data_IF_922509388376
#
_entry.id   IF_922509388376
#
_cell.length_a   1.000
_cell.length_b   1.000
_cell.length_c   1.000
_cell.angle_alpha   90.00
_cell.angle_beta   90.00
_cell.angle_gamma   90.00
#
_symmetry.space_group_name_H-M   'P 1'
#
loop_
_entity.id
_entity.type
_entity.pdbx_description
1 polymer ?
#
# COMPACT_ATOMS: atom_id res chain seq x y z
N UNK A 1 -51.10 -32.26 9.11
CA UNK A 1 -50.48 -32.57 7.87
C UNK A 1 -49.89 -30.75 7.11
N UNK A 2 -50.55 -29.98 7.16
CA UNK A 2 -50.55 -27.98 7.31
C UNK A 2 -49.04 -27.69 7.98
N UNK A 3 -49.08 -28.02 9.24
CA UNK A 3 -48.10 -27.26 10.60
C UNK A 3 -46.88 -27.96 10.26
N UNK A 4 -46.64 -29.13 9.88
CA UNK A 4 -45.57 -29.89 9.32
C UNK A 4 -44.63 -29.00 8.23
N UNK A 5 -45.47 -28.59 7.17
CA UNK A 5 -44.99 -28.16 5.91
C UNK A 5 -44.56 -26.96 6.71
N UNK A 6 -45.30 -25.85 7.11
CA UNK A 6 -44.92 -24.98 7.77
C UNK A 6 -43.71 -24.96 8.44
N UNK A 7 -43.42 -25.67 9.48
CA UNK A 7 -42.30 -26.02 10.07
C UNK A 7 -41.15 -26.64 8.84
N UNK A 8 -40.99 -27.22 8.25
CA UNK A 8 -39.81 -27.51 7.33
C UNK A 8 -39.80 -26.49 6.77
N UNK A 9 -40.57 -25.27 6.15
CA UNK A 9 -40.44 -24.12 5.58
C UNK A 9 -39.20 -23.35 6.15
N UNK A 10 -39.93 -23.11 7.70
CA UNK A 10 -39.30 -21.97 8.34
C UNK A 10 -37.60 -22.85 8.65
N UNK A 11 -37.59 -23.85 9.31
CA UNK A 11 -36.17 -24.68 9.18
C UNK A 11 -35.34 -24.28 7.63
N UNK A 12 -35.76 -24.46 6.24
CA UNK A 12 -35.07 -24.43 5.54
C UNK A 12 -34.82 -22.71 5.34
N UNK A 13 -35.72 -21.69 5.81
CA UNK A 13 -35.38 -20.12 5.35
C UNK A 13 -34.59 -20.29 6.54
N UNK A 14 -34.48 -20.10 7.91
CA UNK A 14 -33.57 -20.39 9.04
C UNK A 14 -32.25 -21.01 8.36
N UNK A 15 -31.59 -22.01 7.40
CA UNK A 15 -31.03 -22.16 6.87
C UNK A 15 -30.25 -21.55 6.13
N UNK A 16 -31.04 -21.19 5.13
CA UNK A 16 -30.40 -20.21 4.07
C UNK A 16 -29.94 -19.31 4.66
N UNK A 17 -30.84 -18.06 5.26
CA UNK A 17 -30.10 -17.20 6.34
C UNK A 17 -29.01 -17.46 7.36
N UNK A 18 -28.90 -18.50 7.99
CA UNK A 18 -27.30 -18.70 8.08
C UNK A 18 -26.23 -18.99 7.62
N UNK A 19 -27.13 -19.49 6.28
CA UNK A 19 -25.63 -19.48 5.07
C UNK A 19 -25.21 -18.23 4.56
N UNK A 20 -26.19 -17.44 4.06
CA UNK A 20 -25.75 -16.12 3.65
C UNK A 20 -25.05 -15.42 4.84
N UNK A 21 -25.28 -15.29 6.14
CA UNK A 21 -24.53 -14.60 7.08
C UNK A 21 -23.31 -15.55 7.27
N UNK A 22 -23.07 -16.49 7.48
CA UNK A 22 -21.71 -17.18 7.31
C UNK A 22 -20.90 -17.03 6.07
N UNK A 23 -21.22 -16.75 4.71
CA UNK A 23 -20.89 -16.11 3.58
C UNK A 23 -20.21 -14.88 3.14
N UNK A 24 -21.84 -14.10 3.96
CA UNK A 24 -21.03 -12.28 4.34
C UNK A 24 -20.03 -12.34 5.40
N UNK A 25 -19.55 -13.05 5.84
CA UNK A 25 -19.31 -13.02 7.25
C UNK A 25 -17.56 -13.51 6.74
N UNK A 26 -17.48 -14.83 6.17
CA UNK A 26 -16.50 -15.36 5.81
C UNK A 26 -15.57 -14.58 4.38
N UNK A 27 -16.77 -13.52 3.67
CA UNK A 27 -16.35 -12.70 2.59
C UNK A 27 -15.47 -11.59 3.66
N UNK A 28 -15.90 -10.92 4.46
CA UNK A 28 -15.71 -9.45 5.25
C UNK A 28 -14.22 -9.94 5.94
N UNK A 29 -14.04 -10.98 6.12
CA UNK A 29 -12.97 -11.51 6.78
C UNK A 29 -11.89 -11.87 5.79
N UNK A 30 -12.11 -12.52 4.91
CA UNK A 30 -10.79 -12.13 3.56
C UNK A 30 -11.06 -11.13 2.99
N UNK A 31 -11.75 -10.14 3.01
CA UNK A 31 -11.30 -9.16 2.17
C UNK A 31 -10.86 -7.14 3.21
N UNK A 32 -11.01 -8.13 4.44
CA UNK A 32 -11.01 -6.61 5.70
C UNK A 32 -10.55 -7.46 6.76
N UNK A 33 -8.95 -7.94 6.42
CA UNK A 33 -8.18 -7.94 7.63
C UNK A 33 -8.32 -7.02 8.89
N UNK A 34 -7.84 -6.87 10.41
CA UNK A 34 -8.03 -5.48 10.86
C UNK A 34 -7.06 -4.96 10.84
N UNK A 35 -7.46 -3.61 11.24
CA UNK A 35 -6.43 -2.50 11.31
C UNK A 35 -5.11 -2.62 12.45
N UNK A 36 -4.11 -2.75 12.31
CA UNK A 36 -3.06 -2.48 13.28
C UNK A 36 -2.39 -1.87 14.12
N UNK A 37 -2.57 -0.71 15.21
CA UNK A 37 -1.87 0.63 15.66
C UNK A 37 -0.19 -0.47 16.04
N UNK A 38 0.78 0.82 15.23
CA UNK A 38 1.80 0.77 15.54
C UNK A 38 2.24 1.35 16.88
N UNK A 39 2.97 1.23 17.55
CA UNK A 39 2.94 1.49 19.01
C UNK A 39 3.06 2.96 18.90
N UNK A 40 1.93 3.48 19.68
CA UNK A 40 1.83 4.73 19.54
C UNK A 40 3.28 5.96 20.11
N UNK A 41 4.00 5.57 20.50
CA UNK A 41 5.63 5.88 20.82
C UNK A 41 6.44 6.07 20.31
N UNK A 42 5.99 5.53 18.49
CA UNK A 42 7.44 5.67 17.56
C UNK A 42 6.89 6.55 15.96
N UNK A 43 7.61 7.41 16.54
CA UNK A 43 7.29 8.66 14.98
C UNK A 43 8.33 7.34 13.58
N UNK A 44 7.48 7.36 12.77
CA UNK A 44 7.57 6.99 11.58
C UNK A 44 8.78 8.04 10.89
N UNK A 45 9.82 8.17 9.82
CA UNK A 45 10.09 9.30 10.35
C UNK A 45 10.87 8.98 8.45
N UNK A 46 10.86 7.74 7.77
CA UNK A 46 11.68 7.34 6.70
C UNK A 46 10.87 5.93 5.77
N UNK A 47 10.80 6.08 4.74
CA UNK A 47 10.54 5.23 3.70
C UNK A 47 10.71 4.09 4.47
N UNK A 48 12.31 3.44 4.64
CA UNK A 48 12.70 2.54 5.05
C UNK A 48 12.28 1.89 6.67
N UNK A 49 12.00 2.80 7.27
CA UNK A 49 11.28 2.45 9.01
C UNK A 49 9.39 1.74 8.13
N UNK A 50 8.98 2.98 7.31
CA UNK A 50 7.59 2.15 7.38
C UNK A 50 7.94 1.10 6.46
N UNK A 51 8.66 0.48 5.70
CA UNK A 51 8.61 -0.36 5.48
C UNK A 51 9.03 -1.89 5.91
N UNK A 52 9.98 -1.73 6.87
CA UNK A 52 10.02 -2.46 8.06
C UNK A 52 8.37 -3.09 8.56
N UNK A 53 7.86 -2.32 8.95
CA UNK A 53 6.87 -2.40 9.83
C UNK A 53 5.43 -3.11 8.51
N UNK A 54 5.55 -2.31 7.23
CA UNK A 54 4.86 -3.32 6.35
C UNK A 54 4.88 -4.42 6.02
N UNK A 55 6.52 -4.46 5.78
CA UNK A 55 6.93 -6.31 5.72
C UNK A 55 7.07 -7.17 6.70
N UNK A 56 7.14 -6.35 8.04
CA UNK A 56 7.05 -7.45 8.58
C UNK A 56 5.11 -7.74 8.95
N UNK A 57 4.57 -7.09 8.59
CA UNK A 57 2.66 -7.26 8.47
C UNK A 57 2.36 -8.17 7.38
N UNK A 58 3.14 -8.03 6.07
CA UNK A 58 3.18 -8.54 4.65
C UNK A 58 3.32 -9.95 4.83
N UNK A 59 4.64 -10.29 5.47
CA UNK A 59 4.90 -11.65 6.32
C UNK A 59 4.06 -12.62 7.08
N UNK A 60 3.71 -12.16 8.11
CA UNK A 60 2.87 -12.67 8.77
C UNK A 60 1.60 -12.63 8.61
N UNK A 61 1.18 -12.09 7.51
CA UNK A 61 -0.34 -11.64 7.15
C UNK A 61 -0.48 -12.95 5.44
N UNK A 62 0.25 -12.32 4.87
CA UNK A 62 0.69 -13.05 3.26
C UNK A 62 1.09 -14.29 3.35
N UNK A 63 2.38 -14.38 3.70
CA UNK A 63 3.65 -15.50 4.04
C UNK A 63 4.01 -14.82 2.64
N UNK A 64 5.27 -16.05 2.54
CA UNK A 64 6.69 -15.65 1.75
C UNK A 64 6.45 -15.94 0.44
N UNK A 65 5.07 -16.18 -0.11
CA UNK A 65 5.12 -16.24 -1.40
C UNK A 65 4.69 -14.29 -2.39
N UNK A 66 4.24 -13.45 -1.17
CA UNK A 66 3.98 -11.75 -1.88
C UNK A 66 5.46 -11.46 -1.50
N UNK A 67 5.76 -10.81 -2.58
CA UNK A 67 6.58 -9.84 -2.77
C UNK A 67 6.48 -8.18 -2.97
N UNK A 68 7.23 -7.63 -2.40
CA UNK A 68 6.80 -5.94 -2.56
C UNK A 68 7.01 -5.39 -4.32
N UNK A 69 5.99 -5.36 -4.59
CA UNK A 69 6.03 -4.66 -6.51
C UNK A 69 6.18 -3.47 -6.80
N UNK A 70 5.84 -2.71 -6.02
CA UNK A 70 5.76 -1.19 -5.82
C UNK A 70 5.47 -0.12 -4.49
N UNK A 71 6.03 1.04 -5.11
CA UNK A 71 5.26 1.64 -3.56
C UNK A 71 4.74 2.87 -3.96
N UNK A 72 4.01 3.63 -3.36
CA UNK A 72 3.49 5.06 -3.54
C UNK A 72 3.41 5.23 -1.87
N UNK A 73 3.45 6.54 -2.63
CA UNK A 73 3.25 7.92 -1.22
C UNK A 73 2.72 8.89 -1.86
N UNK A 74 2.08 9.36 -0.12
CA UNK A 74 1.81 11.41 -0.16
C UNK A 74 2.12 11.75 0.76
N UNK A 75 3.14 12.84 1.01
CA UNK A 75 3.03 13.29 2.76
C UNK A 75 3.43 14.68 2.05
N UNK A 76 3.23 15.45 3.90
CA UNK A 76 3.36 16.63 3.91
C UNK A 76 4.75 17.08 4.66
N UNK A 77 5.22 18.33 4.52
CA UNK A 77 6.65 18.86 5.06
C UNK A 77 7.13 18.22 6.55
N UNK A 78 6.21 17.27 7.46
CA UNK A 78 5.84 16.97 8.62
C UNK A 78 6.23 15.69 8.47
N UNK A 79 6.50 15.29 6.90
CA UNK A 79 6.76 13.94 7.10
C UNK A 79 5.00 13.10 7.33
N UNK A 80 3.62 13.74 7.30
CA UNK A 80 3.11 13.07 7.85
C UNK A 80 2.04 12.74 6.57
N UNK A 81 1.29 11.57 6.42
CA UNK A 81 0.56 11.06 5.57
C UNK A 81 0.76 9.54 5.53
N UNK A 82 0.65 9.14 3.67
CA UNK A 82 0.78 7.38 3.76
C UNK A 82 1.57 7.17 3.03
N UNK A 83 2.24 5.77 3.16
CA UNK A 83 3.00 4.90 2.19
C UNK A 83 2.46 3.40 1.89
N UNK A 84 2.36 3.46 0.64
CA UNK A 84 1.62 2.44 0.00
C UNK A 84 2.02 1.54 0.13
N UNK A 85 2.49 0.16 0.20
CA UNK A 85 3.47 -1.11 -0.34
C UNK A 85 2.60 -1.77 -1.02
N UNK A 86 2.72 -1.99 -2.21
CA UNK A 86 2.32 -3.12 -3.38
C UNK A 86 2.82 -4.61 -3.07
N UNK A 87 1.53 -5.46 -2.69
CA UNK A 87 2.36 -6.58 -2.25
C UNK A 87 1.39 -7.72 -4.10
N UNK A 88 2.66 -8.54 -4.26
CA UNK A 88 2.12 -9.46 -5.66
C UNK A 88 2.77 -10.58 -5.33
N UNK A 89 2.13 -11.66 -6.21
CA UNK A 89 2.39 -12.94 -5.93
C UNK A 89 3.47 -14.10 -7.47
N UNK A 90 4.07 -13.71 -7.38
CA UNK A 90 5.14 -13.91 -8.72
C UNK A 90 4.28 -14.58 -9.78
N UNK A 91 3.90 -15.35 -9.15
CA UNK A 91 3.29 -17.17 -10.57
C UNK A 91 2.11 -17.21 -10.92
N UNK A 92 1.79 -15.73 -10.80
CA UNK A 92 0.13 -15.64 -11.74
C UNK A 92 -0.19 -14.74 -12.34
N UNK A 93 -1.02 -15.13 -13.51
CA UNK A 93 -1.29 -14.24 -14.88
C UNK A 93 -2.42 -13.29 -14.11
N UNK A 94 -2.91 -13.49 -13.08
CA UNK A 94 -3.66 -12.27 -13.09
C UNK A 94 -3.20 -12.04 -11.08
N UNK A 95 -2.76 -11.52 -11.10
CA UNK A 95 -2.02 -11.69 -9.08
C UNK A 95 -3.16 -11.41 -8.70
N UNK A 96 -3.44 -11.37 -7.29
CA UNK A 96 -3.86 -11.06 -5.85
C UNK A 96 -2.94 -9.95 -5.76
N UNK A 97 -3.65 -8.64 -5.60
CA UNK A 97 -2.55 -7.59 -5.28
C UNK A 97 -2.76 -7.13 -3.83
N UNK A 98 -2.18 -6.69 -2.98
CA UNK A 98 -2.29 -6.36 -1.34
C UNK A 98 -2.13 -4.89 -1.30
N UNK A 99 -2.24 -4.05 -1.06
CA UNK A 99 -2.07 -2.72 -0.20
C UNK A 99 -1.56 -3.18 1.00
N UNK A 100 -0.52 -2.92 1.83
CA UNK A 100 -0.25 -1.92 2.85
C UNK A 100 0.11 -0.83 2.99
N UNK A 101 -0.93 -0.45 4.12
CA UNK A 101 -0.87 0.72 3.96
C UNK A 101 -0.38 1.61 5.28
N UNK A 102 0.71 2.22 5.63
CA UNK A 102 1.26 2.57 6.52
C UNK A 102 0.91 4.33 6.47
N UNK A 103 0.12 4.54 7.22
CA UNK A 103 -0.33 5.96 8.23
C UNK A 103 0.31 6.19 9.55
N UNK A 104 1.23 7.17 9.00
CA UNK A 104 2.52 8.06 9.45
C UNK A 104 2.11 8.91 10.54
N UNK A 105 1.02 9.66 9.91
CA UNK A 105 0.16 10.75 10.93
C UNK A 105 -0.25 9.96 12.14
N UNK A 106 -0.95 8.98 11.74
CA UNK A 106 -1.86 8.50 12.67
C UNK A 106 -1.00 7.09 12.89
N UNK A 107 -0.07 6.65 12.57
CA UNK A 107 0.86 5.70 13.27
C UNK A 107 0.04 4.52 13.24
N UNK A 108 -1.06 3.90 12.37
CA UNK A 108 -1.62 3.07 11.90
C UNK A 108 -0.92 2.19 10.65
N UNK A 109 -1.32 0.81 10.38
CA UNK A 109 -0.80 0.07 9.66
C UNK A 109 -2.51 -0.20 8.74
N UNK A 110 -3.03 -0.14 7.79
CA UNK A 110 -4.10 -0.44 7.16
C UNK A 110 -3.99 -1.76 5.83
N UNK A 111 -4.63 -2.33 5.36
CA UNK A 111 -4.80 -2.92 4.64
C UNK A 111 -5.77 -2.98 2.98
N UNK A 112 -5.87 -3.16 2.24
CA UNK A 112 -6.60 -3.66 1.14
C UNK A 112 -6.18 -4.57 0.16
N UNK A 113 -7.21 -5.56 0.17
CA UNK A 113 -7.40 -6.23 -0.75
C UNK A 113 -7.89 -6.49 -1.87
N UNK A 114 -7.54 -6.81 -3.02
CA UNK A 114 -7.88 -6.81 -4.44
C UNK A 114 -7.33 -8.16 -5.27
N UNK A 115 -8.93 -8.55 -5.58
CA UNK A 115 -8.44 -10.12 -6.54
C UNK A 115 -8.67 -9.41 -8.22
N UNK A 116 -7.81 -10.43 -8.96
CA UNK A 116 -7.82 -10.14 -10.09
C UNK A 116 -7.92 -8.48 -10.64
N UNK A 117 -6.81 -7.85 -10.33
CA UNK A 117 -6.44 -6.69 -10.63
C UNK A 117 -5.74 -7.02 -11.99
N UNK A 118 -7.14 -6.43 -13.13
CA UNK A 118 -6.65 -6.42 -14.78
C UNK A 118 -5.40 -5.54 -14.65
N UNK A 119 -4.06 -6.39 -15.59
CA UNK A 119 -3.23 -5.53 -16.13
C UNK A 119 -2.50 -4.19 -15.89
N UNK A 120 -2.86 -3.19 -14.21
CA UNK A 120 -1.96 -2.39 -14.25
C UNK A 120 -1.10 -2.71 -13.23
N UNK A 121 -0.29 -3.74 -12.85
CA UNK A 121 0.56 -4.19 -12.49
C UNK A 121 1.43 -4.40 -12.90
N UNK A 122 1.96 -4.47 -14.50
CA UNK A 122 2.30 -5.02 -15.49
C UNK A 122 4.08 -5.09 -15.37
N UNK A 123 4.54 -6.26 -15.84
CA UNK A 123 6.37 -6.51 -15.61
C UNK A 123 6.72 -6.62 -14.29
N UNK A 124 7.86 -7.16 -14.27
CA UNK A 124 8.37 -7.77 -13.33
C UNK A 124 9.07 -6.65 -12.25
N UNK A 125 8.45 -5.94 -11.84
CA UNK A 125 9.42 -5.49 -10.99
C UNK A 125 9.01 -5.79 -9.39
N UNK A 126 10.51 -6.14 -9.06
CA UNK A 126 10.60 -6.41 -7.73
C UNK A 126 11.43 -4.97 -7.21
N UNK A 127 10.90 -4.86 -6.24
CA UNK A 127 11.66 -3.40 -5.49
C UNK A 127 12.17 -4.28 -4.04
N UNK A 128 13.31 -4.05 -3.85
CA UNK A 128 14.53 -4.28 -2.80
C UNK A 128 14.72 -3.36 -2.28
N UNK A 129 13.87 -2.69 -1.06
CA UNK A 129 14.18 -1.33 -0.23
C UNK A 129 15.38 -1.11 0.45
N UNK A 130 15.72 -2.69 0.73
CA UNK A 130 17.00 -2.74 1.84
C UNK A 130 17.86 -2.13 0.94
N UNK A 131 18.27 -2.49 -0.57
CA UNK A 131 19.42 -2.37 -0.85
C UNK A 131 19.42 -0.48 -1.90
N UNK A 132 18.24 0.11 -1.44
CA UNK A 132 18.23 1.73 -1.72
C UNK A 132 18.82 2.85 -0.66
N UNK A 133 19.40 3.39 -1.81
CA UNK A 133 19.91 3.96 -1.34
C UNK A 133 19.67 5.81 -1.07
N UNK A 134 18.25 5.56 -2.00
CA UNK A 134 17.12 6.80 -1.55
C UNK A 134 16.38 7.00 -0.46
N UNK A 135 16.05 7.73 0.20
CA UNK A 135 14.55 7.66 1.16
C UNK A 135 14.15 9.35 0.70
N UNK A 136 13.07 9.47 0.59
CA UNK A 136 12.18 10.31 0.20
C UNK A 136 12.23 12.18 1.31
N UNK A 137 12.74 11.83 2.24
CA UNK A 137 13.54 13.00 3.22
C UNK A 137 14.34 13.85 2.28
N UNK A 138 15.23 12.93 1.61
CA UNK A 138 16.39 13.06 0.01
C UNK A 138 15.22 14.14 -0.50
N UNK A 139 14.03 13.92 -1.05
CA UNK A 139 13.55 14.68 -2.31
C UNK A 139 12.84 15.92 -1.37
N UNK A 140 12.72 15.77 0.34
CA UNK A 140 11.97 17.35 0.76
C UNK A 140 13.29 17.76 1.07
N UNK A 141 14.79 17.61 1.29
CA UNK A 141 16.17 18.22 1.07
C UNK A 141 16.41 18.98 -0.30
N UNK A 142 16.24 18.49 -1.03
CA UNK A 142 16.37 19.07 -2.66
C UNK A 142 15.56 19.77 -2.83
N UNK A 143 13.90 19.67 -2.44
CA UNK A 143 12.67 20.52 -2.60
C UNK A 143 13.34 22.45 -1.76
N UNK A 144 14.02 21.96 -0.57
CA UNK A 144 14.55 22.93 0.16
C UNK A 144 15.51 23.92 -0.52
N UNK A 145 16.40 23.47 -1.29
CA UNK A 145 17.81 23.39 -2.25
C UNK A 145 16.97 24.36 -3.36
N UNK A 146 16.14 23.88 -4.15
CA UNK A 146 15.59 24.43 -4.93
C UNK A 146 14.56 25.27 -4.81
N UNK A 147 14.27 26.15 -3.71
CA UNK A 147 13.22 26.86 -3.24
C UNK A 147 12.15 26.34 -3.87
N UNK A 148 11.67 25.38 -4.02
CA UNK A 148 10.11 24.68 -4.54
C UNK A 148 9.38 24.81 -3.23
N UNK A 149 8.33 25.88 -3.56
CA UNK A 149 7.25 25.98 -2.82
C UNK A 149 6.21 24.76 -2.69
N UNK A 150 5.76 23.74 -2.18
CA UNK A 150 4.85 23.00 -1.82
C UNK A 150 4.18 22.53 -0.95
N UNK A 151 2.81 22.10 -1.04
CA UNK A 151 2.52 21.66 0.35
C UNK A 151 2.71 20.75 0.35
N UNK A 152 2.28 18.91 -0.21
CA UNK A 152 2.53 18.26 -0.37
C UNK A 152 3.50 17.31 -1.56
N UNK A 153 4.07 15.79 -1.42
CA UNK A 153 4.95 15.16 -1.80
C UNK A 153 4.06 14.35 -2.44
N UNK A 154 3.80 13.53 -3.43
CA UNK A 154 3.03 12.81 -3.96
C UNK A 154 4.52 11.74 -4.97
N UNK A 155 4.38 10.41 -4.67
CA UNK A 155 5.68 9.98 -4.95
C UNK A 155 5.06 8.54 -5.49
N UNK A 156 5.77 7.76 -6.45
CA UNK A 156 5.73 6.59 -6.87
C UNK A 156 7.10 5.62 -7.76
N UNK A 157 7.13 4.42 -7.57
CA UNK A 157 8.16 3.84 -8.27
C UNK A 157 7.52 3.40 -9.42
N UNK A 158 8.62 3.78 -10.22
CA UNK A 158 8.08 3.71 -11.57
C UNK A 158 9.42 2.38 -12.65
N UNK A 159 10.49 2.24 -11.68
CA UNK A 159 10.96 0.90 -11.95
C UNK A 159 11.79 0.78 -10.83
N UNK A 160 12.40 -0.75 -10.45
CA UNK A 160 13.24 -0.91 -9.60
C UNK A 160 14.70 0.04 -9.15
N UNK A 161 15.04 0.76 -10.51
CA UNK A 161 15.86 1.91 -10.01
C UNK A 161 15.23 3.53 -9.87
N UNK A 162 14.07 3.65 -10.15
CA UNK A 162 13.88 4.73 -10.69
C UNK A 162 12.52 5.17 -9.38
N UNK A 163 12.41 6.64 -8.72
CA UNK A 163 11.67 7.00 -8.10
C UNK A 163 10.95 8.56 -8.99
N UNK A 164 9.82 8.62 -9.16
CA UNK A 164 9.43 9.64 -9.70
C UNK A 164 8.30 10.70 -8.58
N UNK A 165 8.87 11.69 -8.00
CA UNK A 165 8.61 12.31 -7.10
C UNK A 165 7.88 13.87 -7.55
N UNK A 166 6.08 14.10 -7.18
CA UNK A 166 5.84 15.06 -7.49
C UNK A 166 5.34 15.88 -6.43
N UNK A 167 5.74 17.56 -7.06
CA UNK A 167 5.50 18.68 -6.13
C UNK A 167 4.25 19.13 -5.94
N UNK A 168 3.28 19.04 -5.24
CA UNK A 168 1.78 19.84 -5.11
C UNK A 168 2.05 20.96 -4.19
N UNK A 169 1.16 21.88 -5.13
CA UNK A 169 0.76 22.90 -4.04
C UNK A 169 -0.61 23.46 -4.64
N UNK A 170 -1.67 23.58 -4.16
CA UNK A 170 -3.29 23.81 -4.17
C UNK A 170 -4.08 22.77 -4.77
N UNK A 171 -3.35 21.62 -4.46
CA UNK A 171 -3.77 20.42 -5.58
C UNK A 171 -2.97 20.37 -7.00
N UNK A 172 -2.78 20.74 -6.86
CA UNK A 172 -1.45 20.99 -8.29
C UNK A 172 -0.33 20.57 -8.46
N UNK A 173 0.14 19.22 -8.79
CA UNK A 173 1.22 19.34 -9.47
C UNK A 173 1.87 20.36 -9.89
N UNK A 174 3.24 20.98 -9.37
CA UNK A 174 3.73 22.36 -9.62
C UNK A 174 5.30 21.53 -10.34
N UNK A 175 5.82 20.83 -9.43
CA UNK A 175 6.83 20.17 -10.53
C UNK A 175 7.37 19.02 -10.40
N UNK A 176 7.98 18.03 -11.09
CA UNK A 176 8.82 16.55 -10.93
C UNK A 176 10.34 16.46 -10.76
N UNK A 177 10.68 15.42 -9.67
CA UNK A 177 11.64 14.94 -10.08
C UNK A 177 12.13 13.55 -9.79
N UNK A 178 12.86 13.04 -10.59
CA UNK A 178 12.94 11.71 -11.00
C UNK A 178 14.30 11.35 -10.23
N UNK A 179 14.56 10.04 -9.08
CA UNK A 179 15.80 9.59 -8.56
C UNK A 179 16.14 8.61 -8.73
N UNK A 180 17.31 7.89 -8.84
CA UNK A 180 17.84 6.86 -8.86
C UNK A 180 17.95 6.31 -7.61
N UNK A 181 17.16 4.81 -7.21
CA UNK A 181 16.75 4.47 -6.17
C UNK A 181 18.16 3.78 -5.20
N UNK A 182 19.23 3.40 -6.47
CA UNK A 182 20.11 2.08 -6.19
C UNK A 182 21.83 3.67 -5.91
N UNK A 183 21.44 4.80 -6.43
CA UNK A 183 22.16 5.90 -6.10
C UNK A 183 21.95 6.86 -4.86
N UNK A 184 21.17 7.27 -4.88
CA UNK A 184 19.59 8.57 -4.32
C UNK A 184 19.79 9.58 -4.82
N UNK A 185 20.65 9.47 -5.93
CA UNK A 185 20.69 10.76 -7.01
C UNK A 185 19.60 11.29 -7.82
N UNK A 186 19.38 12.50 -8.21
CA UNK A 186 18.26 12.98 -8.84
C UNK A 186 18.66 12.71 -10.25
N UNK A 187 17.47 12.00 -11.15
CA UNK A 187 18.05 11.79 -12.58
C UNK A 187 17.57 13.02 -13.21
N UNK A 188 18.65 13.52 -14.36
CA UNK A 188 18.14 14.70 -14.95
C UNK A 188 18.72 13.98 -16.14
N UNK A 189 17.56 14.54 -16.92
CA UNK A 189 16.22 14.11 -18.31
C UNK A 189 17.72 15.22 -19.43
N UNK A 190 18.61 13.85 -19.90
CA UNK A 190 19.56 14.32 -20.73
C UNK A 190 20.96 13.54 -20.70
N UNK A 191 21.48 13.08 -19.74
CA UNK A 191 22.56 11.96 -19.18
C UNK A 191 21.67 10.85 -19.76
#
# INVERSE_FOLDING_TARGET
>A
MKITRILLAITVILFLLLTLVSIVFLYNIHTNKPNIKIYQNIKISTTKEAYAYANDYAKRNLGDKYELHSIEGSHDKDFEGEIIFIYTKRVKHFPDVYFVIVDTANNEIRYKYQTNANRLYGSDLHIDIENWNFDIVKAMDMAQELNIDYDRLEWHTVYEDKIAVFFVKDGVKIDQLDFNTFTGERIIAGQ
#
